data_IF_915129166662
#
_entry.id   IF_915129166662
#
_cell.length_a   1.000
_cell.length_b   1.000
_cell.length_c   1.000
_cell.angle_alpha   90.00
_cell.angle_beta   90.00
_cell.angle_gamma   90.00
#
_symmetry.space_group_name_H-M   'P 1'
#
loop_
_entity.id
_entity.type
_entity.pdbx_description
1 polymer ?
#
# COMPACT_ATOMS: atom_id res chain seq x y z
N UNK A 1 -27.69 -37.00 -21.58
CA UNK A 1 -28.16 -36.07 -20.26
C UNK A 1 -27.02 -35.76 -19.88
N UNK A 2 -26.73 -34.47 -20.19
CA UNK A 2 -25.20 -33.94 -20.17
C UNK A 2 -25.01 -32.98 -18.80
N UNK A 3 -24.08 -33.92 -18.04
CA UNK A 3 -23.61 -33.85 -16.53
C UNK A 3 -22.76 -33.28 -16.81
N UNK A 4 -22.54 -31.57 -17.25
CA UNK A 4 -21.84 -30.40 -17.17
C UNK A 4 -21.92 -29.49 -15.59
N UNK A 5 -21.06 -29.08 -14.92
CA UNK A 5 -21.13 -28.79 -13.63
C UNK A 5 -21.20 -27.02 -13.99
N UNK A 6 -22.25 -26.67 -13.59
CA UNK A 6 -22.27 -25.05 -13.68
C UNK A 6 -20.98 -24.36 -13.33
N UNK A 7 -20.14 -23.63 -14.70
CA UNK A 7 -19.40 -22.70 -14.27
C UNK A 7 -19.62 -21.86 -13.47
N UNK A 8 -18.37 -21.74 -12.56
CA UNK A 8 -18.63 -20.46 -11.51
C UNK A 8 -18.66 -19.72 -12.11
N UNK A 9 -19.23 -18.58 -11.40
CA UNK A 9 -19.91 -16.86 -11.89
C UNK A 9 -17.99 -16.75 -11.91
N UNK A 10 -17.87 -15.73 -13.41
CA UNK A 10 -16.73 -15.12 -13.82
C UNK A 10 -16.58 -13.96 -12.30
N UNK A 11 -15.89 -14.34 -11.47
CA UNK A 11 -15.70 -12.97 -10.58
C UNK A 11 -15.23 -12.04 -11.33
N UNK A 12 -15.78 -10.49 -11.28
CA UNK A 12 -16.32 -9.43 -11.70
C UNK A 12 -14.87 -9.10 -11.41
N UNK A 13 -14.11 -8.56 -12.05
CA UNK A 13 -12.97 -7.93 -11.71
C UNK A 13 -12.94 -6.53 -10.96
N UNK A 14 -12.45 -6.62 -9.95
CA UNK A 14 -12.03 -4.93 -9.49
C UNK A 14 -12.25 -4.08 -10.47
N UNK A 15 -12.82 -3.00 -9.40
CA UNK A 15 -12.97 -1.53 -10.18
C UNK A 15 -11.87 -1.28 -10.69
N UNK A 16 -11.17 -1.40 -11.89
CA UNK A 16 -9.74 -1.09 -12.05
C UNK A 16 -10.04 0.03 -13.01
N UNK A 17 -11.03 0.58 -13.16
CA UNK A 17 -11.69 1.80 -14.03
C UNK A 17 -11.23 2.88 -13.56
N UNK A 18 -11.18 3.35 -11.66
CA UNK A 18 -11.11 4.04 -10.83
C UNK A 18 -9.44 4.72 -11.01
N UNK A 19 -8.59 3.41 -10.81
CA UNK A 19 -7.34 3.35 -10.36
C UNK A 19 -6.68 3.76 -12.29
N UNK A 20 -7.09 2.89 -12.87
CA UNK A 20 -6.52 3.35 -14.44
C UNK A 20 -6.85 4.66 -15.04
N UNK A 21 -7.98 5.25 -14.61
CA UNK A 21 -8.53 6.72 -14.49
C UNK A 21 -7.65 7.56 -13.81
N UNK A 22 -7.03 7.35 -12.86
CA UNK A 22 -6.31 7.97 -11.84
C UNK A 22 -4.72 8.19 -12.49
N UNK A 23 -4.43 6.54 -12.98
CA UNK A 23 -2.81 6.41 -13.48
C UNK A 23 -2.64 7.08 -14.75
N UNK A 24 -3.90 7.16 -15.49
CA UNK A 24 -3.90 8.13 -17.15
C UNK A 24 -3.51 9.12 -16.98
N UNK A 25 -4.58 9.68 -16.17
CA UNK A 25 -4.48 11.34 -15.66
C UNK A 25 -3.49 11.93 -14.94
N UNK A 26 -2.91 11.14 -14.08
CA UNK A 26 -1.18 11.29 -13.49
C UNK A 26 -0.28 11.54 -14.59
N UNK A 27 -0.27 10.73 -15.80
CA UNK A 27 0.68 10.56 -16.86
C UNK A 27 0.33 11.13 -17.72
N UNK A 28 -0.42 12.26 -17.58
CA UNK A 28 -0.51 13.33 -18.71
C UNK A 28 0.83 14.38 -17.98
N UNK A 29 1.02 14.06 -16.87
CA UNK A 29 1.78 15.21 -16.23
C UNK A 29 3.47 14.74 -16.69
N UNK A 30 4.12 15.28 -17.45
CA UNK A 30 5.77 15.34 -17.90
C UNK A 30 6.92 15.18 -16.19
N UNK A 31 6.25 16.14 -15.59
CA UNK A 31 7.94 16.10 -14.64
C UNK A 31 7.33 15.43 -13.52
N UNK A 32 7.50 14.51 -12.86
CA UNK A 32 7.66 14.05 -11.40
C UNK A 32 6.78 14.42 -10.37
N UNK A 33 7.73 15.80 -9.79
CA UNK A 33 7.27 16.79 -9.43
C UNK A 33 5.53 17.39 -9.30
N UNK A 34 5.36 17.69 -11.12
CA UNK A 34 3.83 17.73 -11.24
C UNK A 34 3.00 16.58 -11.10
N UNK A 35 3.65 15.53 -11.63
CA UNK A 35 2.54 14.29 -11.36
C UNK A 35 2.57 13.77 -10.21
N UNK A 36 3.64 14.01 -8.56
CA UNK A 36 3.14 13.65 -7.97
C UNK A 36 1.76 14.96 -7.13
N UNK A 37 2.49 16.12 -7.39
CA UNK A 37 1.19 17.07 -7.18
C UNK A 37 -0.68 16.95 -7.67
N UNK A 38 -0.38 16.00 -8.45
CA UNK A 38 -2.17 15.77 -9.66
C UNK A 38 -2.45 14.71 -8.58
N UNK A 39 -1.40 13.76 -8.19
CA UNK A 39 -1.50 12.17 -7.72
C UNK A 39 -2.35 12.87 -6.12
N UNK A 40 -1.89 13.87 -5.71
CA UNK A 40 -2.15 14.60 -4.22
C UNK A 40 -3.56 14.65 -4.18
N UNK A 41 -4.00 15.43 -5.16
CA UNK A 41 -5.25 15.74 -5.73
C UNK A 41 -6.19 15.05 -5.88
N UNK A 42 -5.71 13.81 -6.02
CA UNK A 42 -6.34 12.69 -6.45
C UNK A 42 -6.86 11.76 -4.97
N UNK A 43 -6.19 11.99 -4.32
CA UNK A 43 -6.38 11.49 -2.58
C UNK A 43 -7.54 11.92 -2.25
N UNK A 44 -8.25 11.10 -1.38
CA UNK A 44 -9.19 11.32 -0.55
C UNK A 44 -9.18 12.44 0.65
N UNK A 45 -10.12 12.87 0.56
CA UNK A 45 -9.80 13.67 1.86
C UNK A 45 -10.63 13.44 3.10
N UNK A 46 -10.37 12.88 4.26
CA UNK A 46 -11.23 12.75 5.26
C UNK A 46 -12.57 13.71 5.88
N UNK A 47 -11.89 14.87 5.79
CA UNK A 47 -12.58 16.61 5.94
C UNK A 47 -13.88 16.36 5.04
N UNK A 48 -13.19 15.83 4.00
CA UNK A 48 -14.11 15.95 2.67
C UNK A 48 -14.38 17.53 2.05
N UNK A 49 -13.27 18.26 2.15
CA UNK A 49 -13.02 19.99 2.23
C UNK A 49 -12.86 19.33 0.40
N UNK A 50 -13.44 20.77 -0.26
CA UNK A 50 -13.28 20.63 -1.33
C UNK A 50 -11.95 21.21 -2.30
N UNK A 51 -11.85 20.80 -3.54
CA UNK A 51 -10.93 21.03 -4.33
C UNK A 51 -9.99 22.39 -4.20
N UNK A 52 -10.93 23.14 -3.95
CA UNK A 52 -10.46 25.07 -3.75
C UNK A 52 -9.63 25.10 -2.45
N UNK A 53 -10.00 24.33 -1.56
CA UNK A 53 -9.94 24.74 -0.35
C UNK A 53 -8.64 24.04 0.25
N UNK A 54 -8.68 22.88 -0.52
CA UNK A 54 -7.34 21.62 -0.38
C UNK A 54 -6.41 22.27 -1.01
N UNK A 55 -6.14 23.18 -1.92
CA UNK A 55 -5.43 23.66 -2.82
C UNK A 55 -4.73 24.97 -2.03
N UNK A 56 -5.36 25.85 -1.33
CA UNK A 56 -4.79 26.74 -0.32
C UNK A 56 -4.39 26.25 0.09
N UNK A 57 -3.62 24.71 0.92
CA UNK A 57 -2.56 24.72 1.46
C UNK A 57 -1.67 23.64 1.20
N UNK A 58 -1.30 24.43 -0.34
CA UNK A 58 0.10 23.54 -0.77
C UNK A 58 1.12 24.95 -0.73
N UNK A 59 1.89 24.50 -1.07
CA UNK A 59 3.39 25.30 -0.20
C UNK A 59 4.00 25.34 -1.57
N UNK A 60 4.09 24.09 -2.18
CA UNK A 60 4.89 24.48 -3.68
C UNK A 60 4.05 25.61 -4.38
N UNK A 61 5.09 25.66 -5.78
CA UNK A 61 5.02 26.55 -6.86
C UNK A 61 3.50 26.41 -7.49
N UNK A 62 2.86 27.52 -8.36
CA UNK A 62 1.43 27.83 -8.77
C UNK A 62 1.09 26.35 -9.96
N UNK A 63 2.36 26.20 -10.75
CA UNK A 63 2.09 25.04 -11.51
C UNK A 63 1.81 23.78 -10.86
N UNK A 64 2.05 23.63 -9.38
CA UNK A 64 1.43 22.32 -8.54
C UNK A 64 0.00 22.77 -7.88
N UNK A 65 0.24 23.92 -7.55
CA UNK A 65 -2.19 23.80 -7.23
C UNK A 65 -2.35 23.57 -8.88
N UNK A 66 -2.54 24.48 -9.79
CA UNK A 66 -2.95 23.91 -10.98
C UNK A 66 -2.99 22.80 -11.38
N UNK A 67 -2.17 22.10 -11.22
CA UNK A 67 -1.88 20.53 -11.66
C UNK A 67 -2.59 19.58 -10.26
N UNK A 68 -2.77 19.78 -9.37
CA UNK A 68 -3.75 19.31 -8.06
C UNK A 68 -5.13 19.48 -8.19
N UNK A 69 -5.51 21.29 -8.86
CA UNK A 69 -6.99 21.63 -9.21
C UNK A 69 -7.75 20.33 -9.74
N UNK A 70 -6.75 20.65 -11.26
CA UNK A 70 -6.93 20.05 -12.41
C UNK A 70 -7.42 18.20 -11.96
N UNK A 71 -6.59 17.58 -11.42
CA UNK A 71 -6.81 16.30 -10.86
C UNK A 71 -7.69 16.14 -9.93
N UNK A 72 -7.74 16.79 -8.85
CA UNK A 72 -8.88 16.94 -8.01
C UNK A 72 -10.25 16.79 -8.20
N UNK A 73 -10.69 17.80 -9.38
CA UNK A 73 -11.66 18.06 -9.84
C UNK A 73 -12.13 17.13 -10.94
N UNK A 74 -10.89 16.51 -11.54
CA UNK A 74 -11.18 15.41 -12.30
C UNK A 74 -11.28 13.79 -11.75
N UNK A 75 -11.20 13.81 -10.89
CA UNK A 75 -11.39 11.99 -9.94
C UNK A 75 -12.75 12.26 -9.47
N UNK A 76 -13.20 14.06 -8.89
CA UNK A 76 -14.16 14.20 -8.03
C UNK A 76 -15.36 14.10 -8.85
N UNK A 77 -15.30 14.30 -10.29
CA UNK A 77 -16.14 14.01 -10.97
C UNK A 77 -16.89 12.47 -11.76
N UNK A 78 -15.24 11.64 -11.85
CA UNK A 78 -15.61 10.17 -11.91
C UNK A 78 -15.76 9.55 -10.90
N UNK A 79 -16.18 9.99 -9.70
CA UNK A 79 -16.21 9.56 -8.44
C UNK A 79 -17.70 9.51 -8.34
N UNK A 80 -17.97 10.69 -8.51
CA UNK A 80 -19.68 11.25 -8.89
C UNK A 80 -20.99 10.43 -9.76
N UNK A 81 -19.89 10.21 -11.00
CA UNK A 81 -20.80 9.26 -12.02
C UNK A 81 -20.60 7.98 -11.98
N UNK A 82 -19.73 7.14 -11.42
CA UNK A 82 -19.39 5.78 -10.74
C UNK A 82 -20.60 5.49 -9.60
N UNK A 83 -20.39 6.73 -8.85
CA UNK A 83 -21.45 6.03 -7.55
C UNK A 83 -22.51 6.17 -8.00
N UNK A 84 -23.04 6.18 -9.17
CA UNK A 84 -24.62 5.77 -10.24
C UNK A 84 -24.91 4.40 -9.87
N UNK A 85 -23.91 3.86 -10.34
CA UNK A 85 -23.59 2.72 -10.81
C UNK A 85 -23.59 1.62 -9.19
N UNK A 86 -23.57 2.37 -7.74
CA UNK A 86 -23.10 1.41 -6.97
C UNK A 86 -24.28 0.45 -6.37
N UNK A 87 -25.62 1.02 -6.77
CA UNK A 87 -26.65 0.27 -5.86
C UNK A 87 -26.38 -0.99 -5.49
N UNK A 88 -25.19 -1.81 -5.83
CA UNK A 88 -24.84 -3.25 -5.76
C UNK A 88 -24.03 -2.97 -4.51
N UNK A 89 -24.20 -2.67 -2.95
CA UNK A 89 -22.94 -2.54 -2.35
C UNK A 89 -22.47 -4.06 -1.84
N UNK A 90 -21.64 -4.59 -2.38
CA UNK A 90 -20.60 -5.70 -2.31
C UNK A 90 -19.61 -5.03 -1.56
N UNK A 91 -19.66 -5.74 -0.15
CA UNK A 91 -18.72 -5.44 1.13
C UNK A 91 -17.24 -5.67 0.58
N UNK A 92 -16.60 -5.39 -0.47
CA UNK A 92 -15.40 -6.07 -0.62
C UNK A 92 -14.87 -5.26 -2.16
N UNK A 93 -16.08 -4.36 -2.89
CA UNK A 93 -15.78 -3.06 -3.69
C UNK A 93 -15.09 -2.21 -3.24
N UNK A 94 -15.83 -1.42 -2.23
CA UNK A 94 -15.74 -0.13 -1.58
C UNK A 94 -14.58 0.19 -1.25
N UNK A 95 -13.22 -0.55 -0.77
CA UNK A 95 -11.99 0.09 -0.40
C UNK A 95 -11.26 0.19 -1.66
N UNK A 96 -11.44 -0.62 -2.76
CA UNK A 96 -10.01 -0.17 -4.10
C UNK A 96 -9.77 1.00 -4.54
N UNK A 97 -11.02 2.20 -3.78
CA UNK A 97 -11.05 3.45 -4.12
C UNK A 97 -9.98 4.44 -3.33
N UNK A 98 -9.98 3.44 -2.05
CA UNK A 98 -8.99 4.69 -1.29
C UNK A 98 -7.46 4.35 -1.48
N UNK A 99 -6.55 2.85 -2.63
CA UNK A 99 -5.47 2.61 -2.49
C UNK A 99 -5.13 3.00 -3.61
N UNK A 100 -3.92 4.24 -3.48
CA UNK A 100 -2.83 4.39 -4.03
C UNK A 100 -1.82 3.85 -3.70
N UNK A 101 -0.80 3.25 -4.67
CA UNK A 101 -0.07 2.59 -4.42
C UNK A 101 1.23 3.75 -4.25
N UNK A 102 1.94 4.05 -2.63
CA UNK A 102 2.74 4.76 -2.86
C UNK A 102 4.05 4.26 -3.33
N UNK A 103 5.09 5.19 -3.54
CA UNK A 103 6.41 5.22 -4.67
C UNK A 103 7.14 4.18 -3.79
N UNK A 104 7.96 4.62 -2.11
CA UNK A 104 7.98 3.75 -1.62
C UNK A 104 7.19 2.72 -0.62
N UNK A 105 7.88 1.55 -0.73
CA UNK A 105 7.08 0.44 0.47
C UNK A 105 7.86 0.38 1.46
N UNK A 106 7.18 1.01 2.41
CA UNK A 106 7.38 0.38 3.91
C UNK A 106 7.50 -1.19 4.03
N UNK A 107 8.52 -1.53 4.49
CA UNK A 107 8.24 -3.37 5.03
C UNK A 107 8.46 -3.31 6.42
N UNK A 108 7.86 -4.46 6.83
CA UNK A 108 7.76 -4.67 8.58
C UNK A 108 9.23 -4.70 8.78
N UNK A 109 9.49 -4.02 9.31
CA UNK A 109 10.62 -3.45 10.27
C UNK A 109 10.71 -3.95 11.94
N UNK A 110 9.82 -4.14 12.80
CA UNK A 110 9.90 -4.88 13.68
C UNK A 110 9.76 -6.32 14.30
N UNK A 111 10.88 -6.41 14.20
CA UNK A 111 11.50 -7.71 15.12
C UNK A 111 12.10 -8.11 16.08
N UNK A 112 11.97 -8.75 16.92
CA UNK A 112 12.36 -9.29 18.25
C UNK A 112 13.99 -8.84 18.26
N UNK A 113 14.26 -8.17 19.39
CA UNK A 113 15.74 -7.97 19.51
C UNK A 113 16.90 -9.69 19.56
N UNK A 114 17.80 -10.09 18.76
CA UNK A 114 18.73 -10.47 19.01
C UNK A 114 19.29 -10.77 20.43
N UNK A 115 19.26 -12.28 20.93
CA UNK A 115 19.55 -12.57 21.82
C UNK A 115 20.67 -14.13 21.76
N UNK A 116 21.67 -14.31 22.89
CA UNK A 116 22.37 -14.94 22.81
C UNK A 116 23.41 -14.40 21.97
N UNK A 117 23.92 -13.03 22.01
CA UNK A 117 25.43 -12.34 21.62
C UNK A 117 26.36 -12.49 22.35
N UNK A 118 26.77 -13.75 22.87
CA UNK A 118 27.87 -14.31 23.38
C UNK A 118 29.44 -14.69 22.74
N UNK A 119 30.64 -14.79 23.67
CA UNK A 119 31.85 -15.61 23.00
C UNK A 119 31.69 -16.53 24.10
N UNK A 120 31.85 -17.60 23.45
CA UNK A 120 32.41 -18.79 24.43
C UNK A 120 33.68 -19.63 24.08
N UNK A 121 34.64 -19.70 24.80
CA UNK A 121 35.47 -20.38 25.10
C UNK A 121 35.61 -21.77 25.01
N UNK A 122 36.01 -22.40 24.09
CA UNK A 122 36.16 -24.15 24.36
C UNK A 122 37.71 -24.31 24.47
N UNK A 123 38.16 -24.60 26.11
CA UNK A 123 39.15 -24.95 26.11
C UNK A 123 39.84 -26.80 26.28
N UNK A 124 40.51 -26.65 25.95
CA UNK A 124 41.48 -28.46 25.77
C UNK A 124 40.17 -29.24 24.49
N UNK A 125 41.29 -29.62 23.29
CA UNK A 125 40.86 -30.72 22.65
C UNK A 125 40.94 -31.95 23.47
N UNK A 126 39.97 -32.89 23.75
CA UNK A 126 39.87 -34.29 24.13
C UNK A 126 40.39 -34.93 23.32
N UNK A 127 41.06 -36.05 23.75
CA UNK A 127 41.90 -37.02 22.83
C UNK A 127 41.76 -37.38 21.56
N UNK A 128 40.79 -37.20 21.21
CA UNK A 128 39.87 -36.86 19.27
C UNK A 128 40.13 -35.63 18.98
N UNK A 129 40.39 -34.68 19.36
CA UNK A 129 40.67 -32.98 18.62
C UNK A 129 39.45 -32.45 18.88
N UNK A 130 38.39 -32.97 19.67
CA UNK A 130 37.22 -32.11 19.59
C UNK A 130 37.01 -31.94 20.90
N UNK A 131 36.97 -30.39 20.91
CA UNK A 131 36.13 -29.91 22.38
C UNK A 131 34.63 -29.83 22.47
N UNK A 132 33.60 -29.91 23.00
CA UNK A 132 32.62 -29.57 22.99
C UNK A 132 31.91 -28.81 24.25
N UNK A 133 31.30 -27.73 24.63
CA UNK A 133 30.44 -27.19 25.45
C UNK A 133 28.69 -27.68 25.23
N UNK A 134 28.63 -28.14 26.24
CA UNK A 134 26.79 -27.83 26.65
C UNK A 134 26.18 -26.58 27.38
N UNK A 135 25.40 -25.77 26.47
CA UNK A 135 25.41 -24.48 26.96
C UNK A 135 23.19 -24.85 27.29
N UNK A 136 23.13 -24.33 28.55
CA UNK A 136 21.58 -24.18 28.72
C UNK A 136 20.83 -22.64 29.24
N UNK A 137 19.97 -22.96 28.02
CA UNK A 137 19.92 -20.65 27.82
C UNK A 137 17.89 -21.16 28.13
N UNK A 138 17.76 -20.08 28.65
CA UNK A 138 16.11 -20.14 28.73
C UNK A 138 15.80 -19.27 27.28
N UNK A 139 14.95 -19.54 26.68
CA UNK A 139 13.97 -19.03 25.44
C UNK A 139 13.79 -17.62 26.16
N UNK A 140 13.22 -16.90 24.57
CA UNK A 140 12.92 -15.80 24.96
C UNK A 140 11.03 -16.03 24.48
N UNK A 141 10.36 -15.07 25.19
CA UNK A 141 9.01 -15.48 25.44
C UNK A 141 8.51 -14.49 24.12
N UNK A 142 8.57 -15.22 22.75
CA UNK A 142 8.32 -14.98 21.40
C UNK A 142 7.67 -15.76 20.57
N UNK A 143 6.80 -16.01 19.71
CA UNK A 143 6.29 -17.20 18.84
C UNK A 143 6.98 -16.84 17.44
N UNK A 144 8.22 -16.94 17.42
CA UNK A 144 9.83 -16.40 16.67
C UNK A 144 10.09 -17.55 15.98
N UNK A 145 10.66 -17.68 14.79
CA UNK A 145 11.58 -19.13 14.41
C UNK A 145 12.93 -18.74 14.46
#
# INVERSE_FOLDING_TARGET
SDLACPKPATRRRRSVQLMENRMGKAGEYPSKELRKCCEDGMRENPMQYPCQRRAQFILQDKACVDAFLDCCNYITQQRLEHSRDSDLGLARSDLDEEIIPEEDIISRSQFPESWLWTIEELKDPEKNGISSKTIKVFLRDSTTT
#
